data_IF_737965114991
#
_entry.id   IF_737965114991
#
_cell.length_a   1.000
_cell.length_b   1.000
_cell.length_c   1.000
_cell.angle_alpha   90.00
_cell.angle_beta   90.00
_cell.angle_gamma   90.00
#
_symmetry.space_group_name_H-M   'P 1'
#
loop_
_entity.id
_entity.type
_entity.pdbx_description
1 polymer ?
#
# COMPACT_ATOMS: atom_id res chain seq x y z
N UNK A 1 -1.65 -5.78 9.21
CA UNK A 1 -2.46 -5.97 7.92
C UNK A 1 -2.09 -7.63 7.27
N UNK A 2 -1.10 -8.19 7.38
CA UNK A 2 -0.73 -9.63 6.74
C UNK A 2 -1.02 -10.34 7.72
N UNK A 3 -2.03 -10.50 9.09
CA UNK A 3 -2.66 -11.12 9.86
C UNK A 3 -3.87 -11.04 9.17
N UNK A 4 -4.79 -9.68 9.13
CA UNK A 4 -5.94 -9.07 8.73
C UNK A 4 -6.01 -9.89 7.39
N UNK A 5 -5.07 -9.82 6.61
CA UNK A 5 -5.18 -10.58 5.25
C UNK A 5 -5.80 -11.74 5.40
N UNK A 6 -4.91 -13.09 6.18
CA UNK A 6 -5.18 -14.30 6.32
C UNK A 6 -6.28 -14.77 7.12
N UNK A 7 -7.19 -13.56 7.93
CA UNK A 7 -8.37 -13.88 9.12
C UNK A 7 -9.03 -13.27 7.91
N UNK A 8 -9.54 -12.84 6.82
CA UNK A 8 -10.08 -12.02 5.46
C UNK A 8 -10.73 -11.13 6.24
N UNK A 9 -10.22 -10.31 7.24
CA UNK A 9 -11.00 -9.39 7.63
C UNK A 9 -9.87 -7.84 7.32
N UNK A 10 -10.55 -7.58 6.03
CA UNK A 10 -10.49 -6.69 5.21
C UNK A 10 -9.97 -5.00 5.58
N UNK A 11 -11.12 -4.36 6.28
CA UNK A 11 -11.11 -3.25 6.65
C UNK A 11 -10.20 -3.50 8.05
N UNK A 12 -10.25 -3.71 8.59
CA UNK A 12 -9.00 -3.49 9.95
C UNK A 12 -7.27 -4.13 8.81
N UNK A 13 -7.27 -4.70 7.96
CA UNK A 13 -6.37 -4.98 7.04
C UNK A 13 -5.76 -3.87 6.22
N UNK A 14 -6.86 -3.01 5.84
CA UNK A 14 -6.69 -1.67 5.26
C UNK A 14 -6.12 -0.82 6.11
N UNK A 15 -6.93 -0.57 7.15
CA UNK A 15 -6.42 0.56 8.69
C UNK A 15 -4.99 0.39 8.72
N UNK A 16 -4.73 -1.26 8.80
CA UNK A 16 -3.58 -1.85 9.65
C UNK A 16 -2.06 -1.27 8.26
N UNK A 17 -2.46 -1.29 7.28
CA UNK A 17 -1.82 -0.70 5.90
C UNK A 17 -1.26 0.82 5.86
N UNK A 18 -2.71 1.57 6.47
CA UNK A 18 -2.13 2.70 5.96
C UNK A 18 -1.82 3.05 7.49
N UNK A 19 -2.29 2.55 8.29
CA UNK A 19 -1.24 2.81 9.86
C UNK A 19 0.55 2.91 9.67
N UNK A 20 0.97 1.60 9.09
CA UNK A 20 2.27 0.79 8.58
C UNK A 20 3.10 1.73 7.74
N UNK A 21 2.33 2.78 6.47
CA UNK A 21 3.07 3.10 5.49
C UNK A 21 2.76 4.12 6.00
N UNK A 22 2.06 4.82 7.29
CA UNK A 22 2.12 6.08 7.86
C UNK A 22 3.35 6.05 8.73
N UNK A 23 3.90 4.76 9.11
CA UNK A 23 4.68 5.36 10.77
C UNK A 23 6.20 5.07 9.66
N UNK A 24 6.41 4.60 8.46
CA UNK A 24 7.47 4.35 7.91
C UNK A 24 7.87 6.20 7.89
N UNK A 25 6.59 6.46 7.06
CA UNK A 25 7.41 7.75 6.52
C UNK A 25 7.64 8.77 7.79
N UNK A 26 6.79 8.68 9.00
CA UNK A 26 7.38 8.85 10.25
C UNK A 26 8.28 8.94 10.97
N UNK A 27 8.90 7.75 10.83
CA UNK A 27 10.60 7.20 10.92
C UNK A 27 11.70 8.00 10.36
N UNK A 28 11.15 8.52 9.14
CA UNK A 28 12.44 9.18 8.12
C UNK A 28 12.35 10.81 8.88
N UNK A 29 11.56 11.31 9.94
CA UNK A 29 11.95 12.72 10.88
C UNK A 29 11.95 13.72 9.91
N UNK A 30 10.75 13.49 8.55
CA UNK A 30 11.25 14.39 7.28
C UNK A 30 9.79 14.85 7.30
N UNK A 31 9.31 16.52 7.65
CA UNK A 31 8.38 17.09 8.14
C UNK A 31 7.65 17.26 6.54
N UNK A 32 8.50 17.09 5.65
CA UNK A 32 8.19 17.62 4.21
C UNK A 32 7.20 16.24 3.36
N UNK A 33 8.26 15.38 3.93
CA UNK A 33 7.74 14.12 3.22
C UNK A 33 6.20 13.62 3.91
N UNK A 34 6.36 13.74 5.26
CA UNK A 34 4.98 13.61 5.61
C UNK A 34 4.09 14.31 5.89
N UNK A 35 4.21 15.68 4.75
CA UNK A 35 2.88 16.53 4.08
C UNK A 35 2.70 16.04 3.24
N UNK A 36 3.91 15.82 2.33
CA UNK A 36 3.32 15.70 1.04
C UNK A 36 2.97 14.14 0.58
N UNK A 37 3.13 12.78 1.76
CA UNK A 37 2.52 11.70 2.04
C UNK A 37 1.60 11.96 1.74
N UNK A 38 0.52 12.84 2.97
CA UNK A 38 -0.41 12.74 3.61
C UNK A 38 -1.11 13.50 2.76
N UNK A 39 -1.03 14.71 1.90
CA UNK A 39 -1.30 15.28 0.50
C UNK A 39 -2.06 14.61 -0.17
N UNK A 40 -0.61 13.60 -0.88
CA UNK A 40 -1.28 12.75 -1.69
C UNK A 40 -2.08 11.46 -1.84
N UNK A 41 -1.89 11.03 -0.36
CA UNK A 41 -2.74 9.71 0.29
C UNK A 41 -4.58 9.96 0.20
N UNK A 42 -4.47 10.84 0.85
CA UNK A 42 -5.86 11.32 1.25
C UNK A 42 -6.92 11.12 0.09
N UNK A 43 -6.88 11.40 -1.32
CA UNK A 43 -7.58 11.61 -2.07
C UNK A 43 -7.51 10.22 -2.79
N UNK A 44 -6.21 9.09 -2.66
CA UNK A 44 -6.28 7.81 -3.43
C UNK A 44 -6.80 6.68 -2.17
N UNK A 45 -6.85 7.05 -1.07
CA UNK A 45 -7.53 6.17 -0.10
C UNK A 45 -8.62 5.44 -0.64
N UNK A 46 -9.63 5.92 -1.21
CA UNK A 46 -10.79 5.63 -1.46
C UNK A 46 -10.60 4.18 -2.47
N UNK A 47 -9.96 4.87 -3.29
CA UNK A 47 -9.45 3.90 -4.62
C UNK A 47 -8.37 2.65 -4.19
N UNK A 48 -7.58 3.01 -3.16
CA UNK A 48 -6.55 1.77 -2.48
C UNK A 48 -7.89 1.10 -1.29
N UNK A 49 -8.79 1.07 -0.85
CA UNK A 49 -9.88 0.32 -0.22
C UNK A 49 -10.22 -0.13 -1.19
N UNK A 50 -10.76 0.35 -2.29
CA UNK A 50 -11.71 -0.73 -3.37
C UNK A 50 -11.04 -1.10 -4.21
N UNK A 51 -9.96 -1.08 -4.67
CA UNK A 51 -8.82 -1.92 -5.71
C UNK A 51 -8.35 -2.99 -5.32
N UNK A 52 -8.24 -3.74 -3.77
CA UNK A 52 -8.20 -5.21 -3.41
C UNK A 52 -9.57 -5.67 -3.77
N UNK A 53 -10.58 -5.52 -3.77
CA UNK A 53 -12.12 -6.22 -4.02
C UNK A 53 -11.85 -6.55 -5.87
N UNK A 54 -11.24 -5.86 -6.77
CA UNK A 54 -10.99 -6.44 -7.74
C UNK A 54 -10.06 -7.37 -8.33
N UNK A 55 -9.02 -7.69 -7.32
CA UNK A 55 -8.29 -8.76 -7.76
C UNK A 55 -7.42 -9.36 -6.22
N UNK A 56 -7.91 -10.72 -6.49
CA UNK A 56 -6.96 -11.60 -5.59
C UNK A 56 -5.50 -11.77 -5.74
N UNK A 57 -5.15 -11.59 -6.82
CA UNK A 57 -3.60 -11.63 -6.97
C UNK A 57 -3.12 -10.52 -6.83
N UNK A 58 -3.44 -9.26 -7.18
CA UNK A 58 -3.06 -8.35 -6.63
C UNK A 58 -2.62 -8.16 -4.99
N UNK A 59 -3.89 -8.36 -4.52
CA UNK A 59 -3.84 -8.83 -3.00
C UNK A 59 -2.97 -9.16 -2.30
N UNK A 60 -2.29 -10.52 -3.35
CA UNK A 60 -1.76 -11.59 -2.47
C UNK A 60 -0.50 -11.15 -3.11
N UNK A 61 0.28 -10.52 -3.89
CA UNK A 61 1.28 -9.93 -4.30
C UNK A 61 1.63 -8.60 -3.84
N UNK A 62 0.46 -7.88 -2.89
CA UNK A 62 0.63 -6.80 -2.28
C UNK A 62 1.11 -7.60 -0.88
N UNK A 63 0.50 -8.41 -0.47
CA UNK A 63 1.31 -8.73 1.17
C UNK A 63 2.59 -9.85 1.01
N UNK A 64 3.05 -10.59 0.05
CA UNK A 64 4.37 -10.68 -0.50
C UNK A 64 5.22 -9.96 -0.32
N UNK A 65 5.19 -8.67 -1.17
CA UNK A 65 5.73 -7.56 -0.79
C UNK A 65 5.82 -6.75 0.51
N UNK A 66 4.79 -6.78 1.55
CA UNK A 66 4.96 -6.35 2.60
C UNK A 66 5.95 -6.85 3.56
N UNK A 67 5.91 -8.22 3.02
CA UNK A 67 6.77 -9.59 4.03
C UNK A 67 8.18 -9.38 3.68
N UNK A 68 8.63 -9.16 2.78
CA UNK A 68 9.72 -8.93 1.59
C UNK A 68 10.37 -7.01 2.70
N UNK A 69 10.06 -6.52 2.25
CA UNK A 69 9.84 -5.00 2.97
C UNK A 69 10.07 -5.55 4.60
N UNK A 70 9.19 -5.77 5.31
CA UNK A 70 9.17 -6.19 6.76
C UNK A 70 10.47 -7.06 6.77
N UNK A 71 11.29 -8.03 6.59
CA UNK A 71 12.51 -8.81 6.28
C UNK A 71 13.47 -7.56 6.06
N UNK A 72 13.51 -7.20 5.00
CA UNK A 72 14.53 -6.39 4.67
C UNK A 72 14.80 -5.20 5.67
N UNK A 73 14.12 -4.74 6.01
CA UNK A 73 13.89 -3.70 6.94
C UNK A 73 14.45 -4.27 8.76
N UNK A 74 14.21 -5.29 8.85
CA UNK A 74 14.67 -6.75 10.28
C UNK A 74 16.15 -6.48 9.85
N UNK A 75 16.78 -6.54 8.53
CA UNK A 75 18.21 -7.58 7.91
C UNK A 75 18.39 -5.67 7.85
N UNK A 76 18.15 -4.80 8.48
CA UNK A 76 18.63 -3.39 8.15
C UNK A 76 19.62 -3.34 6.26
N UNK A 77 18.56 -4.01 5.71
CA UNK A 77 19.45 -3.77 4.46
C UNK A 77 18.52 -2.79 3.69
N UNK A 78 18.66 -1.48 3.58
CA UNK A 78 18.89 -0.21 3.32
C UNK A 78 18.49 -0.03 1.78
N UNK A 79 19.50 -0.34 0.75
CA UNK A 79 19.05 -0.69 -0.72
C UNK A 79 17.74 -1.56 -0.84
N UNK A 80 17.34 -2.49 -0.14
CA UNK A 80 16.82 -3.68 -0.33
C UNK A 80 15.54 -2.94 -0.09
N UNK A 81 15.34 -2.02 0.84
CA UNK A 81 14.29 -1.49 1.77
C UNK A 81 14.06 -0.22 0.62
N UNK A 82 14.86 0.73 -0.05
CA UNK A 82 14.47 1.44 -0.62
C UNK A 82 13.87 1.17 -2.09
N UNK A 83 14.28 0.22 -2.84
CA UNK A 83 13.59 -0.74 -4.07
C UNK A 83 12.58 -1.46 -3.68
N UNK A 84 12.32 -2.17 -3.16
CA UNK A 84 11.05 -2.93 -2.28
C UNK A 84 9.82 -1.72 -2.06
N UNK A 85 10.16 -0.71 -1.78
CA UNK A 85 9.39 0.69 -0.99
C UNK A 85 8.61 1.19 -2.94
N UNK A 86 10.21 1.72 -3.44
CA UNK A 86 9.58 2.62 -4.90
C UNK A 86 8.54 1.64 -5.69
N UNK A 87 9.15 -0.04 -6.12
CA UNK A 87 8.59 -0.72 -6.61
C UNK A 87 6.72 -0.81 -6.00
N UNK A 88 6.99 -1.39 -4.77
CA UNK A 88 5.64 -1.11 -4.43
C UNK A 88 4.54 -0.02 -4.26
N UNK A 89 4.57 0.92 -4.46
CA UNK A 89 4.51 2.37 -4.83
C UNK A 89 3.89 2.53 -5.80
N UNK A 90 4.85 2.32 -6.70
CA UNK A 90 4.74 2.98 -8.51
C UNK A 90 3.16 1.71 -8.67
N UNK A 91 3.38 0.50 -8.34
CA UNK A 91 2.63 -0.61 -8.47
C UNK A 91 1.35 -0.35 -8.05
N UNK A 92 1.22 -0.37 -6.82
CA UNK A 92 -0.19 0.40 -6.13
C UNK A 92 -0.98 1.74 -6.73
N UNK A 93 0.03 2.55 -7.50
CA UNK A 93 -0.81 3.54 -8.52
C UNK A 93 -0.81 2.50 -9.45
N UNK A 94 -0.19 2.25 -10.66
CA UNK A 94 -1.09 1.42 -11.51
C UNK A 94 -2.56 0.60 -10.93
N UNK A 95 -2.28 0.13 -9.86
CA UNK A 95 -3.72 -0.93 -9.56
C UNK A 95 -4.62 0.12 -9.25
N UNK A 96 -4.83 1.12 -8.63
CA UNK A 96 -5.45 2.24 -8.08
C UNK A 96 -6.09 3.19 -9.41
N UNK A 97 -5.27 3.24 -10.80
CA UNK A 97 -5.78 3.70 -12.03
C UNK A 97 -6.21 2.58 -12.82
N UNK A 98 -5.85 1.18 -12.51
CA UNK A 98 -6.42 0.29 -13.14
C UNK A 98 -7.83 0.20 -12.66
N UNK A 99 -8.06 0.37 -11.12
CA UNK A 99 -9.86 -0.13 -10.20
C UNK A 99 -10.61 1.12 -11.11
N UNK A 100 -9.82 2.35 -10.62
CA UNK A 100 -10.93 3.72 -11.26
C UNK A 100 -11.19 3.10 -12.85
N UNK A 101 -10.93 2.90 -13.46
CA UNK A 101 -11.09 2.77 -14.82
C UNK A 101 -12.10 2.00 -14.81
N UNK A 102 -12.15 0.75 -14.40
CA UNK A 102 -12.88 -0.48 -14.29
C UNK A 102 -14.21 0.07 -13.79
N UNK A 103 -14.00 0.95 -12.95
CA UNK A 103 -15.87 1.20 -11.87
C UNK A 103 -16.00 2.33 -12.63
N UNK A 104 -15.29 3.28 -13.42
CA UNK A 104 -16.49 4.03 -14.59
C UNK A 104 -16.78 3.58 -15.74
N UNK A 105 -16.25 1.88 -16.17
CA UNK A 105 -16.65 1.32 -17.14
C UNK A 105 -18.03 0.57 -16.69
N UNK A 106 -18.51 0.34 -15.36
CA UNK A 106 -19.48 -0.06 -15.23
C UNK A 106 -20.58 0.84 -15.12
N UNK A 107 -20.30 1.82 -15.01
CA UNK A 107 -21.31 2.58 -14.94
C UNK A 107 -21.68 3.75 -16.09
N UNK A 108 -21.14 2.97 -17.18
CA UNK A 108 -21.94 3.74 -18.52
C UNK A 108 -22.75 2.07 -19.25
#
# INVERSE_FOLDING_TARGET
>A
MIGCYHAKDRESGFLNDVAFHNQIVSFAGNDVLKATHTHLTSPSQRGLFFAPRFSKVKQDEAMATHQQLIAAIMDSDTPAVSQIMHDHVVRTGIFVLDSIWIGQAEKG
#
